data_IF_037782700123
#
_entry.id   IF_037782700123
#
_cell.length_a   1.000
_cell.length_b   1.000
_cell.length_c   1.000
_cell.angle_alpha   90.00
_cell.angle_beta   90.00
_cell.angle_gamma   90.00
#
_symmetry.space_group_name_H-M   'P 1'
#
loop_
_entity.id
_entity.type
_entity.pdbx_description
1 polymer ?
#
# COMPACT_ATOMS: atom_id res chain seq x y z
N UNK A 1 6.67 -16.58 -13.52
CA UNK A 1 6.28 -15.74 -12.60
C UNK A 1 6.55 -14.97 -11.30
N UNK A 2 7.22 -13.96 -11.25
CA UNK A 2 8.12 -12.98 -10.22
C UNK A 2 7.03 -12.16 -9.76
N UNK A 3 7.30 -11.69 -8.28
CA UNK A 3 6.41 -11.48 -7.37
C UNK A 3 7.45 -10.90 -6.58
N UNK A 4 7.87 -9.36 -6.29
CA UNK A 4 8.63 -9.01 -6.13
C UNK A 4 7.69 -7.36 -5.44
N UNK A 5 8.52 -6.75 -4.00
CA UNK A 5 7.81 -5.70 -3.23
C UNK A 5 8.94 -4.66 -3.17
N UNK A 6 8.82 -3.69 -3.47
CA UNK A 6 9.34 -2.35 -3.35
C UNK A 6 8.95 -2.28 -1.36
N UNK A 7 9.85 -1.54 -0.75
CA UNK A 7 9.13 -1.22 0.75
C UNK A 7 9.45 0.33 0.96
N UNK A 8 8.75 1.08 1.63
CA UNK A 8 8.79 2.02 2.60
C UNK A 8 8.11 2.00 3.83
N UNK A 9 8.33 2.33 5.25
CA UNK A 9 7.94 1.84 6.56
C UNK A 9 8.36 2.97 7.00
N UNK A 10 7.46 4.03 7.78
CA UNK A 10 7.90 5.35 8.63
C UNK A 10 7.49 4.72 10.09
N UNK A 11 8.51 5.03 10.74
CA UNK A 11 8.56 4.53 12.08
C UNK A 11 7.12 5.85 12.82
N UNK A 12 6.25 5.04 13.72
CA UNK A 12 5.64 5.12 14.28
C UNK A 12 6.39 5.56 15.39
N UNK A 13 6.25 6.86 15.69
CA UNK A 13 6.72 7.48 17.32
C UNK A 13 5.50 7.05 18.68
N UNK A 14 5.97 5.64 19.05
CA UNK A 14 5.53 5.38 20.42
C UNK A 14 5.32 5.69 21.10
N UNK A 15 5.65 7.41 21.07
CA UNK A 15 5.48 8.08 22.89
C UNK A 15 4.42 8.70 23.02
N UNK A 16 3.86 9.10 21.73
CA UNK A 16 2.75 10.05 21.21
C UNK A 16 1.71 9.65 20.20
N UNK A 17 1.97 8.05 19.73
CA UNK A 17 0.84 7.94 19.08
C UNK A 17 0.09 6.68 20.30
N UNK A 18 -0.64 6.93 21.18
CA UNK A 18 -1.82 6.32 21.46
C UNK A 18 -2.75 6.50 20.53
N UNK A 19 -2.95 5.81 19.16
CA UNK A 19 -3.97 6.22 18.74
C UNK A 19 -5.59 6.04 19.25
N UNK A 20 -6.29 7.07 19.41
CA UNK A 20 -7.47 7.21 20.23
C UNK A 20 -8.17 6.00 19.54
N UNK A 21 -8.33 4.89 20.44
CA UNK A 21 -9.37 3.97 19.84
C UNK A 21 -10.30 4.22 18.79
N UNK A 22 -11.30 5.29 19.00
CA UNK A 22 -11.71 5.84 17.20
C UNK A 22 -11.27 5.81 16.11
N UNK A 23 -10.51 5.97 16.59
CA UNK A 23 -9.56 6.83 14.74
C UNK A 23 -9.13 4.99 14.20
N UNK A 24 -8.16 4.34 14.86
CA UNK A 24 -8.28 2.96 14.54
C UNK A 24 -9.50 2.02 13.96
N UNK A 25 -10.48 2.02 15.14
CA UNK A 25 -11.48 1.30 14.83
C UNK A 25 -12.42 2.20 13.25
N UNK A 26 -12.43 3.66 13.19
CA UNK A 26 -13.06 4.07 12.30
C UNK A 26 -11.81 3.67 10.89
N UNK A 27 -11.02 3.92 10.61
CA UNK A 27 -10.08 3.53 9.49
C UNK A 27 -11.09 1.62 9.54
N UNK A 28 -10.78 0.99 10.17
CA UNK A 28 -11.01 -0.67 9.97
C UNK A 28 -12.53 -0.98 9.70
N UNK A 29 -13.58 0.19 9.95
CA UNK A 29 -14.83 0.08 9.18
C UNK A 29 -15.20 0.62 8.24
N UNK A 30 -14.45 1.61 7.98
CA UNK A 30 -14.61 2.31 6.22
C UNK A 30 -13.49 1.35 5.45
N UNK A 31 -12.88 0.37 5.82
CA UNK A 31 -12.05 -0.61 5.08
C UNK A 31 -12.28 -1.92 5.44
N UNK A 32 -13.06 -2.10 6.02
CA UNK A 32 -14.26 -3.61 6.58
C UNK A 32 -15.19 -4.16 5.96
N UNK A 33 -15.97 -3.12 5.28
CA UNK A 33 -17.08 -3.38 4.27
C UNK A 33 -16.91 -4.21 2.79
N UNK A 34 -15.43 -5.01 2.83
CA UNK A 34 -15.52 -5.83 1.65
C UNK A 34 -14.89 -7.38 2.44
N UNK A 35 -14.72 -7.34 3.97
CA UNK A 35 -14.66 -8.62 4.39
C UNK A 35 -16.18 -9.65 3.92
N UNK A 36 -16.79 -9.48 3.04
CA UNK A 36 -17.69 -10.31 2.91
C UNK A 36 -17.17 -10.81 1.33
N UNK A 37 -16.70 -10.08 0.78
CA UNK A 37 -16.00 -10.66 -0.13
C UNK A 37 -15.23 -11.71 0.19
N UNK A 38 -14.50 -11.81 0.93
CA UNK A 38 -13.27 -12.69 1.29
C UNK A 38 -13.80 -13.90 2.19
N UNK A 39 -15.46 -14.33 2.49
CA UNK A 39 -16.17 -15.47 3.10
C UNK A 39 -15.97 -16.87 1.84
N UNK A 40 -15.79 -15.99 1.16
CA UNK A 40 -16.13 -17.23 -0.37
C UNK A 40 -14.75 -18.13 -0.90
N UNK A 41 -14.33 -19.37 -0.26
CA UNK A 41 -13.44 -20.22 -0.97
C UNK A 41 -12.10 -19.98 -1.06
N UNK A 42 -10.95 -19.98 -0.13
CA UNK A 42 -9.96 -20.81 -0.19
C UNK A 42 -9.57 -21.04 1.41
N UNK A 43 -8.87 -22.12 1.27
CA UNK A 43 -7.87 -22.35 2.92
C UNK A 43 -7.68 -21.10 3.42
N UNK A 44 -8.75 -20.72 4.60
CA UNK A 44 -7.72 -19.63 5.31
C UNK A 44 -6.82 -19.84 5.80
N UNK A 45 -5.60 -18.71 4.77
CA UNK A 45 -4.37 -18.62 5.43
C UNK A 45 -4.53 -18.48 6.83
N UNK A 46 -3.80 -18.88 7.79
CA UNK A 46 -3.55 -18.63 9.11
C UNK A 46 -2.02 -17.38 8.84
N UNK A 47 -2.00 -16.67 9.70
CA UNK A 47 -1.17 -16.08 9.84
C UNK A 47 -0.67 -15.93 11.49
N UNK A 48 0.76 -16.10 11.36
CA UNK A 48 1.36 -16.34 12.47
C UNK A 48 1.60 -14.77 13.34
N UNK A 49 1.62 -14.59 14.87
CA UNK A 49 2.06 -13.40 15.18
C UNK A 49 3.36 -13.25 14.68
N UNK A 50 4.09 -11.91 14.32
CA UNK A 50 4.96 -11.91 13.90
C UNK A 50 6.27 -11.64 15.03
N UNK A 51 7.25 -12.61 14.98
CA UNK A 51 8.44 -12.22 15.98
C UNK A 51 9.40 -10.96 16.07
N UNK A 52 9.05 -10.15 15.46
CA UNK A 52 9.60 -8.97 14.96
C UNK A 52 8.90 -7.98 14.74
N UNK A 53 9.51 -6.51 14.71
CA UNK A 53 9.44 -4.98 13.87
C UNK A 53 9.35 -5.47 12.80
N UNK A 54 8.85 -4.65 11.36
CA UNK A 54 9.32 -4.12 10.90
C UNK A 54 9.99 -3.09 11.13
N UNK A 55 11.25 -3.23 9.92
CA UNK A 55 12.23 -2.28 9.39
C UNK A 55 11.35 -0.80 9.36
N UNK A 56 11.85 -0.21 9.89
CA UNK A 56 11.16 1.77 10.22
C UNK A 56 11.79 2.82 9.39
N UNK A 57 11.72 4.29 9.28
CA UNK A 57 12.17 4.95 8.81
C UNK A 57 11.89 6.13 9.67
N UNK A 58 12.14 7.04 10.19
CA UNK A 58 12.19 8.55 11.16
C UNK A 58 11.00 9.12 10.04
N UNK A 59 9.77 9.74 10.52
CA UNK A 59 9.62 11.05 9.85
C UNK A 59 10.62 12.51 9.28
N UNK A 60 11.30 12.16 10.05
CA UNK A 60 12.69 13.31 10.08
C UNK A 60 13.36 12.92 8.80
N UNK A 61 13.63 11.37 8.36
CA UNK A 61 14.30 10.99 7.41
C UNK A 61 13.11 11.30 5.39
N UNK A 62 11.80 11.23 6.14
CA UNK A 62 10.51 11.66 5.29
C UNK A 62 10.67 13.13 4.42
N UNK A 63 10.72 13.86 5.67
CA UNK A 63 11.10 15.53 5.83
C UNK A 63 12.57 15.79 4.85
N UNK A 64 13.69 15.26 5.14
CA UNK A 64 15.00 15.18 4.49
C UNK A 64 14.94 14.98 3.06
N UNK A 65 14.50 14.25 2.95
CA UNK A 65 14.19 13.91 0.75
C UNK A 65 13.12 14.34 0.63
N UNK A 66 12.23 15.20 1.03
CA UNK A 66 11.30 15.82 0.41
C UNK A 66 12.04 17.16 0.09
N UNK A 67 12.66 17.94 1.40
CA UNK A 67 13.93 19.31 1.32
C UNK A 67 14.47 19.17 0.04
N UNK A 68 15.51 17.67 0.32
CA UNK A 68 16.58 17.69 -0.72
C UNK A 68 15.50 17.44 -2.75
N UNK A 69 14.84 16.42 -2.22
CA UNK A 69 13.97 16.79 -3.43
C UNK A 69 13.58 18.30 -4.08
N UNK A 70 13.27 18.93 -3.08
CA UNK A 70 12.54 20.72 -3.31
C UNK A 70 14.09 21.06 -3.88
N UNK A 71 15.17 21.23 -2.55
CA UNK A 71 16.62 21.76 -3.37
C UNK A 71 16.85 21.42 -4.62
N UNK A 72 16.98 19.76 -5.20
CA UNK A 72 16.72 19.60 -6.74
C UNK A 72 16.03 20.18 -7.58
N UNK A 73 14.84 20.28 -7.38
CA UNK A 73 13.73 20.73 -8.26
C UNK A 73 13.86 22.28 -8.66
N UNK A 74 14.34 22.97 -6.84
CA UNK A 74 14.87 24.59 -7.56
C UNK A 74 16.08 24.58 -8.30
N UNK A 75 17.24 23.90 -8.19
CA UNK A 75 18.89 23.80 -9.09
C UNK A 75 17.93 23.96 -10.76
N UNK A 76 16.80 23.27 -10.92
CA UNK A 76 16.44 23.24 -12.34
C UNK A 76 15.64 24.29 -12.44
N UNK A 77 15.35 25.09 -11.85
CA UNK A 77 14.40 26.61 -12.05
C UNK A 77 13.03 26.30 -11.93
N UNK A 78 12.14 24.72 -11.68
CA UNK A 78 10.41 24.92 -10.62
C UNK A 78 10.69 25.43 -9.63
N UNK A 79 9.72 26.09 -9.60
CA UNK A 79 9.05 26.86 -8.79
C UNK A 79 7.85 25.84 -7.63
N UNK A 80 8.42 25.78 -6.70
CA UNK A 80 7.31 24.97 -5.77
C UNK A 80 6.34 25.81 -4.60
N UNK A 81 6.20 26.79 -4.81
CA UNK A 81 5.07 27.79 -4.27
C UNK A 81 3.65 27.14 -4.62
N UNK A 82 3.20 26.85 -3.52
CA UNK A 82 1.96 26.47 -3.53
C UNK A 82 1.42 24.99 -4.63
N UNK A 83 2.66 24.58 -4.24
CA UNK A 83 2.68 23.10 -5.11
C UNK A 83 2.05 21.82 -3.87
N UNK A 84 1.87 20.66 -4.21
CA UNK A 84 1.72 19.45 -3.31
C UNK A 84 2.84 18.95 -2.07
N UNK A 85 3.99 19.36 -2.92
CA UNK A 85 5.45 18.91 -2.63
C UNK A 85 5.45 19.73 -1.44
N UNK A 86 5.68 21.19 -1.73
CA UNK A 86 5.42 22.51 -0.47
C UNK A 86 4.36 21.86 0.66
N UNK A 87 3.07 21.56 0.88
CA UNK A 87 2.16 21.03 1.74
C UNK A 87 2.69 20.14 2.26
N UNK A 88 3.55 18.94 1.59
CA UNK A 88 4.03 17.84 2.22
C UNK A 88 4.91 18.00 2.76
N UNK A 89 6.18 18.98 2.96
CA UNK A 89 7.24 19.54 3.94
C UNK A 89 6.73 20.60 5.17
N UNK A 90 5.71 21.64 4.30
CA UNK A 90 4.96 21.89 5.81
C UNK A 90 4.00 20.65 6.65
N UNK A 91 3.21 19.58 6.16
CA UNK A 91 2.86 18.64 7.23
C UNK A 91 3.95 18.07 7.66
N UNK A 92 5.24 17.79 7.47
CA UNK A 92 6.14 17.19 7.89
C UNK A 92 6.79 18.22 8.83
N UNK A 93 6.71 18.81 8.71
CA UNK A 93 7.35 20.42 9.76
C UNK A 93 6.78 19.62 10.94
N UNK A 94 5.26 20.28 11.08
CA UNK A 94 4.08 20.35 11.71
C UNK A 94 4.46 18.73 12.96
N UNK A 95 4.39 17.54 11.85
CA UNK A 95 4.83 16.18 12.02
C UNK A 95 5.74 16.41 13.30
N UNK A 96 6.34 17.28 12.92
CA UNK A 96 8.11 16.87 14.14
C UNK A 96 7.89 17.57 14.91
N UNK A 97 7.16 18.96 15.28
CA UNK A 97 7.06 19.90 16.31
C UNK A 97 5.95 19.10 17.12
N UNK A 98 5.11 18.07 17.04
CA UNK A 98 4.36 17.52 17.15
C UNK A 98 3.20 18.41 17.67
N UNK A 99 2.98 19.07 16.58
CA UNK A 99 1.56 20.05 15.85
C UNK A 99 0.68 18.99 14.89
N UNK A 100 -0.51 18.20 14.97
CA UNK A 100 -0.75 17.43 14.41
C UNK A 100 -2.27 17.56 13.36
N UNK A 101 -2.37 18.91 13.45
CA UNK A 101 -3.11 19.95 12.75
C UNK A 101 -2.86 19.66 11.67
N UNK A 102 -3.83 18.65 10.62
CA UNK A 102 -3.66 18.53 8.93
C UNK A 102 -4.11 19.64 8.06
N UNK A 103 -5.44 19.88 8.91
CA UNK A 103 -6.46 21.12 7.87
C UNK A 103 -5.80 22.44 7.84
N UNK A 104 -4.29 22.74 8.91
CA UNK A 104 -3.73 23.74 8.71
C UNK A 104 -2.97 23.58 7.29
N UNK A 105 -2.61 22.85 7.04
CA UNK A 105 -1.73 22.29 5.47
C UNK A 105 -2.51 22.32 4.51
N UNK A 106 -3.46 21.19 4.83
CA UNK A 106 -4.49 20.89 3.38
C UNK A 106 -5.85 21.26 3.13
N UNK A 107 -6.27 22.82 3.36
CA UNK A 107 -7.05 23.60 3.24
C UNK A 107 -7.78 23.26 2.18
N UNK A 108 -7.56 22.53 0.94
CA UNK A 108 -8.28 22.66 0.14
C UNK A 108 -8.69 20.93 -0.19
N UNK A 109 -8.37 20.14 0.49
CA UNK A 109 -8.85 18.90 0.85
C UNK A 109 -9.84 18.68 1.44
N UNK A 110 -10.90 19.73 2.36
CA UNK A 110 -12.10 19.15 2.85
C UNK A 110 -12.97 18.72 2.86
N UNK A 111 -12.78 17.78 1.32
CA UNK A 111 -14.26 17.04 0.61
C UNK A 111 -13.77 15.62 0.38
N UNK A 112 -12.33 15.30 0.83
CA UNK A 112 -11.59 13.94 1.25
C UNK A 112 -12.02 12.91 2.06
N UNK A 113 -11.72 11.97 2.11
CA UNK A 113 -12.32 10.56 2.57
C UNK A 113 -11.66 10.52 4.33
N UNK A 114 -11.46 11.58 4.42
CA UNK A 114 -9.93 12.34 5.28
C UNK A 114 -10.95 12.29 7.19
N UNK A 115 -11.23 11.18 7.65
CA UNK A 115 -11.61 11.36 9.33
C UNK A 115 -11.10 11.61 10.29
N UNK A 116 -9.69 11.08 10.17
CA UNK A 116 -8.83 11.22 11.48
C UNK A 116 -7.44 11.44 11.07
N UNK A 117 -6.69 11.95 11.97
CA UNK A 117 -5.42 12.24 11.74
C UNK A 117 -4.41 11.29 10.86
N UNK A 118 -4.71 10.04 11.43
CA UNK A 118 -4.23 8.97 10.79
C UNK A 118 -4.26 8.99 9.30
N UNK A 119 -5.75 9.37 8.81
CA UNK A 119 -6.08 9.01 7.38
C UNK A 119 -5.23 10.33 6.37
N UNK A 120 -4.98 10.80 6.99
CA UNK A 120 -4.34 12.01 6.54
C UNK A 120 -2.67 11.63 6.82
N UNK A 121 -2.46 11.38 7.83
CA UNK A 121 -0.99 10.53 7.44
C UNK A 121 -0.71 9.70 6.41
N UNK A 122 -1.54 8.54 5.85
CA UNK A 122 -1.54 7.86 5.39
C UNK A 122 -1.79 7.75 3.56
N UNK A 123 -2.39 8.65 3.26
CA UNK A 123 -2.69 9.31 2.08
C UNK A 123 -1.07 10.27 1.48
N UNK A 124 -0.60 11.32 2.52
CA UNK A 124 0.80 11.62 2.54
C UNK A 124 1.76 10.71 2.48
N UNK A 125 2.10 10.12 3.13
CA UNK A 125 2.82 8.82 3.37
C UNK A 125 2.89 7.64 1.93
N UNK A 126 1.73 7.85 1.35
CA UNK A 126 1.35 7.35 -0.07
C UNK A 126 2.13 7.87 -1.21
N UNK A 127 1.79 9.48 -0.75
CA UNK A 127 2.45 10.68 -2.16
C UNK A 127 3.95 10.32 -1.82
N UNK A 128 4.62 10.65 -0.39
CA UNK A 128 5.54 10.89 -0.27
C UNK A 128 6.33 9.81 -0.58
N UNK A 129 6.54 8.74 -0.21
CA UNK A 129 7.19 7.51 -0.24
C UNK A 129 7.59 7.12 -2.07
N UNK A 130 6.15 7.66 -2.97
CA UNK A 130 6.72 7.79 -4.44
C UNK A 130 7.65 8.75 -4.78
N UNK A 131 7.59 9.65 -4.08
CA UNK A 131 8.49 11.00 -4.50
C UNK A 131 9.64 10.62 -4.05
N UNK A 132 9.52 10.20 -2.92
CA UNK A 132 11.51 9.41 -2.35
C UNK A 132 11.82 8.12 -3.44
N UNK A 133 11.06 7.54 -3.37
CA UNK A 133 11.38 6.64 -4.67
C UNK A 133 12.02 7.16 -5.83
N UNK A 134 11.25 8.42 -6.41
CA UNK A 134 11.69 9.46 -7.45
C UNK A 134 12.97 9.80 -7.42
N UNK A 135 12.96 9.77 -6.23
CA UNK A 135 14.47 10.89 -6.12
C UNK A 135 15.52 10.35 -5.70
N UNK A 136 15.28 8.79 -4.96
CA UNK A 136 16.47 7.62 -5.20
C UNK A 136 16.65 7.48 -6.76
N UNK A 137 16.21 7.31 -7.54
CA UNK A 137 16.24 7.25 -9.34
C UNK A 137 17.28 8.27 -9.56
N UNK A 138 16.79 9.79 -9.47
CA UNK A 138 17.34 11.10 -10.05
C UNK A 138 18.97 10.89 -8.66
N UNK A 139 19.12 10.39 -7.78
CA UNK A 139 20.48 10.80 -7.29
C UNK A 139 21.48 9.71 -8.18
N UNK A 140 20.85 8.51 -8.74
CA UNK A 140 22.01 7.77 -9.70
C UNK A 140 22.22 8.52 -10.27
N UNK A 141 21.47 9.28 -11.45
CA UNK A 141 21.28 9.40 -12.90
C UNK A 141 20.01 10.40 -13.81
N UNK A 142 20.73 11.36 -14.18
CA UNK A 142 19.55 12.19 -14.29
C UNK A 142 19.07 11.38 -16.12
N UNK A 143 17.76 11.32 -16.08
CA UNK A 143 16.65 10.83 -17.03
C UNK A 143 17.06 11.86 -18.53
N UNK A 144 17.23 11.52 -19.65
CA UNK A 144 16.99 12.45 -20.64
C UNK A 144 15.23 13.17 -21.16
N UNK A 145 15.26 14.42 -20.74
CA UNK A 145 13.58 14.73 -21.20
C UNK A 145 13.27 14.82 -19.22
N UNK A 146 14.16 14.59 -18.14
CA UNK A 146 13.10 14.68 -16.84
C UNK A 146 12.80 15.70 -16.69
N UNK A 147 13.21 17.38 -17.22
CA UNK A 147 12.72 17.91 -16.42
C UNK A 147 11.33 18.51 -17.00
N UNK A 148 10.64 18.24 -17.93
CA UNK A 148 9.35 18.42 -18.55
C UNK A 148 8.34 17.55 -17.30
N UNK A 149 9.00 16.34 -17.09
CA UNK A 149 7.93 15.29 -16.17
C UNK A 149 7.72 16.11 -14.66
N UNK A 150 9.55 16.40 -14.51
CA UNK A 150 9.26 16.96 -12.78
C UNK A 150 8.69 18.50 -12.48
N UNK A 151 8.16 19.18 -14.18
CA UNK A 151 7.63 20.47 -13.55
C UNK A 151 6.07 19.96 -13.81
N UNK A 152 6.18 18.67 -14.70
CA UNK A 152 4.12 18.19 -14.63
C UNK A 152 4.10 17.79 -13.84
N UNK A 153 4.89 17.07 -12.67
CA UNK A 153 4.61 16.09 -11.53
C UNK A 153 4.30 16.82 -9.81
N UNK A 154 4.89 18.11 -9.88
CA UNK A 154 4.26 19.01 -8.82
C UNK A 154 3.53 19.21 -8.62
N UNK A 155 2.35 19.30 -10.04
CA UNK A 155 1.21 19.84 -9.98
C UNK A 155 -0.39 18.88 -9.42
N UNK A 156 -1.73 19.34 -9.83
CA UNK A 156 -2.67 18.35 -9.50
C UNK A 156 -2.82 18.78 -7.83
N UNK A 157 -3.72 17.98 -7.63
CA UNK A 157 -4.10 17.38 -6.34
C UNK A 157 -3.73 17.37 -5.05
N UNK A 158 -4.03 17.52 -3.60
CA UNK A 158 -2.85 17.09 -2.83
C UNK A 158 -2.67 15.47 -2.76
N UNK A 159 -3.96 14.91 -3.11
CA UNK A 159 -3.88 13.57 -2.85
C UNK A 159 -4.76 12.61 -4.35
N UNK A 160 -3.81 12.11 -4.73
CA UNK A 160 -4.02 11.09 -6.18
C UNK A 160 -6.16 10.41 -5.45
N UNK A 161 -6.13 10.65 -4.49
CA UNK A 161 -7.75 10.32 -4.18
C UNK A 161 -8.67 11.24 -4.93
N UNK A 162 -8.33 12.49 -4.65
CA UNK A 162 -8.77 13.85 -4.99
C UNK A 162 -8.59 14.09 -6.26
N UNK A 163 -7.35 13.54 -7.42
CA UNK A 163 -7.54 13.84 -8.82
C UNK A 163 -8.93 13.83 -9.90
N UNK A 164 -9.09 14.81 -10.24
CA UNK A 164 -10.03 14.64 -11.30
C UNK A 164 -9.07 14.88 -12.75
N UNK A 165 -8.31 15.90 -12.87
CA UNK A 165 -7.17 15.61 -13.45
C UNK A 165 -5.78 14.25 -13.66
N UNK A 166 -4.95 13.73 -14.96
CA UNK A 166 -4.28 12.81 -14.41
C UNK A 166 -2.74 13.03 -14.85
N UNK A 167 -3.15 14.15 -15.57
CA UNK A 167 -1.29 14.43 -16.02
C UNK A 167 0.06 14.66 -15.02
N UNK A 168 -0.35 15.08 -14.17
CA UNK A 168 0.73 15.24 -12.82
C UNK A 168 1.00 13.96 -12.52
N UNK A 169 -0.13 12.91 -12.11
CA UNK A 169 0.38 11.58 -11.69
C UNK A 169 0.33 10.62 -12.54
N UNK A 170 0.11 11.04 -14.06
CA UNK A 170 0.92 9.92 -14.86
C UNK A 170 2.52 10.32 -15.45
N UNK A 171 2.72 11.38 -15.29
CA UNK A 171 4.03 11.91 -14.96
C UNK A 171 5.24 11.27 -14.24
N UNK A 172 4.03 11.51 -12.63
CA UNK A 172 4.64 11.01 -11.26
C UNK A 172 4.59 9.51 -11.76
N UNK A 173 3.48 8.46 -12.01
CA UNK A 173 4.32 7.39 -12.63
C UNK A 173 5.33 6.39 -13.58
N UNK A 174 5.68 7.50 -14.69
CA UNK A 174 6.35 7.34 -15.56
C UNK A 174 7.60 7.47 -14.58
N UNK A 175 7.78 8.54 -14.19
CA UNK A 175 9.16 8.92 -13.30
C UNK A 175 9.23 7.87 -12.05
N UNK A 176 8.26 6.68 -11.63
CA UNK A 176 8.43 5.75 -10.67
C UNK A 176 9.25 5.25 -11.33
N UNK A 177 8.52 4.40 -12.92
CA UNK A 177 8.94 3.48 -13.42
C UNK A 177 10.34 3.45 -14.07
N UNK A 178 10.49 4.88 -14.40
CA UNK A 178 11.99 5.26 -15.23
C UNK A 178 13.29 5.45 -13.21
N UNK A 179 12.61 5.54 -12.42
CA UNK A 179 13.94 5.08 -11.49
C UNK A 179 14.03 4.21 -11.20
N UNK A 180 13.32 2.98 -11.38
CA UNK A 180 14.03 1.67 -11.09
C UNK A 180 14.73 1.25 -12.10
N UNK A 181 14.84 1.75 -13.02
CA UNK A 181 16.06 1.86 -14.43
C UNK A 181 17.34 2.35 -14.35
N UNK A 182 16.81 3.63 -13.59
CA UNK A 182 18.30 4.90 -13.05
C UNK A 182 19.08 4.00 -12.28
N UNK A 183 17.88 3.65 -10.74
CA UNK A 183 18.68 3.03 -9.58
C UNK A 183 19.40 1.65 -10.36
N UNK A 184 19.25 1.10 -11.13
CA UNK A 184 20.30 -0.36 -11.92
C UNK A 184 21.46 0.27 -13.39
N UNK A 185 21.29 1.44 -13.19
CA UNK A 185 22.48 2.19 -13.80
C UNK A 185 22.23 2.65 -15.47
N UNK A 186 20.72 1.96 -15.91
CA UNK A 186 20.15 2.65 -17.34
C UNK A 186 20.44 3.65 -17.88
N UNK A 187 20.54 3.98 -19.03
CA UNK A 187 20.38 4.97 -19.30
C UNK A 187 18.66 5.25 -19.87
N UNK A 188 17.96 6.36 -19.31
CA UNK A 188 16.59 6.44 -19.40
C UNK A 188 16.31 7.48 -20.40
N UNK A 189 15.42 7.93 -21.08
CA UNK A 189 15.40 8.81 -22.12
C UNK A 189 13.59 8.99 -22.11
N UNK A 190 13.13 10.07 -21.89
CA UNK A 190 11.63 10.55 -21.45
C UNK A 190 11.09 11.41 -22.60
N UNK A 191 11.87 12.31 -23.34
CA UNK A 191 12.03 12.95 -24.53
C UNK A 191 11.12 12.73 -25.78
N UNK A 192 10.37 11.31 -25.89
CA UNK A 192 9.94 10.51 -26.71
C UNK A 192 8.62 10.63 -26.94
N UNK A 193 7.91 10.35 -27.48
CA UNK A 193 6.28 9.80 -27.58
C UNK A 193 6.22 8.17 -26.70
N UNK A 194 7.21 7.71 -26.15
CA UNK A 194 6.82 6.70 -25.47
C UNK A 194 7.52 7.22 -23.96
N UNK A 195 6.52 6.83 -23.24
CA UNK A 195 6.43 7.15 -22.07
C UNK A 195 7.86 6.84 -21.42
N UNK A 196 8.67 6.20 -21.54
CA UNK A 196 9.96 5.42 -20.74
C UNK A 196 10.82 4.62 -21.71
N UNK A 197 11.80 4.77 -22.28
CA UNK A 197 12.69 4.52 -23.44
C UNK A 197 13.88 4.11 -22.19
N UNK A 198 14.27 2.80 -21.79
CA UNK A 198 15.42 2.46 -20.48
C UNK A 198 16.19 1.41 -21.46
N UNK A 199 17.57 1.94 -21.72
CA UNK A 199 18.98 1.19 -22.33
C UNK A 199 19.49 0.76 -21.51
N UNK A 200 19.84 -0.37 -20.95
CA UNK A 200 20.69 -1.68 -20.78
C UNK A 200 22.36 -1.86 -21.46
N UNK A 201 23.05 -2.18 -20.77
CA UNK A 201 24.09 -2.99 -21.57
C UNK A 201 23.62 -4.17 -22.88
N UNK A 202 23.00 -4.49 -22.26
CA UNK A 202 22.19 -5.95 -23.17
C UNK A 202 21.36 -5.50 -23.79
N UNK A 203 20.74 -4.82 -23.47
CA UNK A 203 18.90 -4.63 -24.73
C UNK A 203 18.52 -3.04 -23.79
N UNK A 204 17.49 -2.75 -25.19
CA UNK A 204 16.74 -1.62 -24.72
C UNK A 204 15.17 -2.30 -24.27
N UNK A 205 14.55 -1.52 -24.06
CA UNK A 205 12.89 -1.68 -23.16
C UNK A 205 12.62 -0.55 -23.22
N UNK A 206 11.29 -0.26 -24.38
CA UNK A 206 10.38 0.73 -24.44
C UNK A 206 9.18 0.40 -23.62
N UNK A 207 8.89 1.43 -22.63
CA UNK A 207 7.53 1.08 -21.96
C UNK A 207 6.53 2.27 -22.31
N UNK A 208 5.35 1.54 -22.14
CA UNK A 208 4.49 2.62 -22.06
C UNK A 208 3.24 2.20 -20.89
N UNK A 209 3.40 3.42 -19.90
CA UNK A 209 2.72 3.17 -18.76
C UNK A 209 1.44 3.94 -18.54
N UNK A 210 0.52 3.11 -17.93
CA UNK A 210 -1.03 3.62 -17.80
C UNK A 210 -1.33 3.80 -16.54
N UNK A 211 -1.96 4.75 -16.21
CA UNK A 211 -3.13 4.40 -15.12
C UNK A 211 -4.08 4.29 -14.98
N UNK A 212 -4.64 3.59 -14.23
CA UNK A 212 -5.90 2.48 -15.15
C UNK A 212 -6.81 2.99 -13.90
N UNK A 213 -8.08 3.94 -14.15
CA UNK A 213 -8.89 4.60 -12.93
C UNK A 213 -9.93 3.67 -12.66
N UNK A 214 -10.53 2.54 -13.42
CA UNK A 214 -11.65 1.91 -13.42
C UNK A 214 -11.11 0.55 -14.12
N UNK A 215 -11.61 -0.81 -13.17
CA UNK A 215 -11.91 -2.23 -14.00
C UNK A 215 -12.52 -2.14 -16.11
N UNK A 216 -13.79 -0.54 -15.94
CA UNK A 216 -14.33 -1.04 -17.50
C UNK A 216 -13.18 -0.37 -18.30
N UNK A 217 -11.97 0.46 -18.14
CA UNK A 217 -10.86 0.89 -18.66
C UNK A 217 -9.78 -0.04 -19.09
N UNK A 218 -10.10 -1.06 -18.06
CA UNK A 218 -8.64 -1.75 -17.79
C UNK A 218 -8.36 -2.42 -19.46
N UNK A 219 -8.72 -3.37 -20.40
CA UNK A 219 -8.48 -4.08 -21.47
C UNK A 219 -8.59 -3.02 -22.78
N UNK A 220 -9.19 -1.79 -22.22
CA UNK A 220 -8.88 -0.57 -23.14
C UNK A 220 -7.45 0.33 -23.29
N UNK A 221 -7.56 0.70 -22.11
CA UNK A 221 -6.29 1.35 -21.99
C UNK A 221 -5.19 0.12 -22.20
N UNK A 222 -4.54 -1.02 -21.52
CA UNK A 222 -3.49 -1.65 -22.01
C UNK A 222 -3.92 -2.23 -23.75
N UNK A 223 -4.82 -2.21 -24.31
CA UNK A 223 -4.45 -2.02 -25.81
C UNK A 223 -4.05 -1.19 -26.67
N UNK A 224 -4.45 -0.11 -25.58
CA UNK A 224 -3.79 0.93 -26.16
C UNK A 224 -2.40 1.18 -26.61
N UNK A 225 -2.01 1.05 -25.04
CA UNK A 225 -0.76 0.86 -25.05
C UNK A 225 0.37 -0.19 -25.65
N UNK A 226 -0.60 -1.54 -26.19
CA UNK A 226 0.05 -2.41 -27.10
C UNK A 226 0.38 -1.63 -28.13
N UNK A 227 -1.27 -0.61 -28.61
CA UNK A 227 -0.51 -0.43 -30.01
C UNK A 227 -0.07 0.76 -30.13
N UNK A 228 0.71 2.10 -29.60
CA UNK A 228 1.35 2.60 -29.33
C UNK A 228 2.78 1.94 -29.09
N UNK A 229 3.39 0.74 -28.64
CA UNK A 229 4.15 0.06 -28.19
C UNK A 229 5.27 0.06 -29.89
N UNK A 230 3.63 -1.10 -30.39
CA UNK A 230 3.91 -1.42 -32.05
C UNK A 230 4.43 -0.88 -33.38
N UNK A 231 3.69 0.40 -32.75
CA UNK A 231 4.34 1.78 -33.29
C UNK A 231 5.53 2.19 -33.39
N UNK A 232 6.01 2.55 -32.26
CA UNK A 232 7.30 3.40 -31.52
C UNK A 232 8.31 2.02 -32.14
N UNK A 233 7.76 0.63 -32.03
CA UNK A 233 9.66 0.48 -31.33
C UNK A 233 10.04 -0.14 -32.50
N UNK A 234 11.35 0.36 -32.81
CA UNK A 234 12.25 0.07 -33.68
C UNK A 234 12.76 -1.22 -33.66
N UNK A 235 13.02 -1.95 -34.54
CA UNK A 235 13.69 -3.28 -34.38
C UNK A 235 14.73 -3.41 -33.87
N UNK A 236 15.71 -2.36 -33.61
CA UNK A 236 16.25 -2.00 -32.53
C UNK A 236 17.22 -0.44 -32.43
N UNK A 237 17.40 -0.57 -31.20
CA UNK A 237 18.09 0.73 -30.74
C UNK A 237 20.04 0.78 -30.56
N UNK A 238 20.37 1.54 -30.46
CA UNK A 238 22.28 1.43 -30.13
C UNK A 238 22.96 0.30 -30.41
N UNK A 239 22.65 -0.84 -31.96
CA UNK A 239 23.16 -1.66 -31.72
C UNK A 239 22.04 -3.33 -30.75
N UNK A 240 21.20 -2.97 -30.31
CA UNK A 240 20.86 -3.83 -29.03
C UNK A 240 19.56 -4.27 -29.43
N UNK A 241 18.80 -5.04 -29.21
CA UNK A 241 17.42 -5.40 -29.44
C UNK A 241 16.69 -5.05 -28.62
N UNK A 242 15.52 -4.13 -29.08
CA UNK A 242 14.51 -3.12 -28.28
C UNK A 242 13.36 -5.01 -28.08
N UNK A 243 12.70 -4.40 -26.95
CA UNK A 243 11.33 -5.25 -26.24
C UNK A 243 10.32 -4.07 -25.69
N UNK A 244 9.04 -4.57 -25.76
CA UNK A 244 8.11 -3.71 -25.71
C UNK A 244 8.20 -4.11 -23.80
N UNK A 245 7.43 -3.48 -23.23
CA UNK A 245 6.71 -3.52 -21.99
C UNK A 245 5.14 -2.86 -21.70
N UNK A 246 4.38 -3.57 -20.89
CA UNK A 246 2.91 -2.33 -20.31
C UNK A 246 3.36 -2.19 -18.46
N UNK A 247 3.71 -0.89 -18.54
CA UNK A 247 3.64 -0.79 -16.94
C UNK A 247 2.35 0.05 -16.63
N UNK A 248 1.54 -1.00 -15.78
CA UNK A 248 0.44 -0.61 -15.54
C UNK A 248 -0.02 -0.25 -14.11
N UNK A 249 -0.54 1.02 -13.18
CA UNK A 249 -0.94 1.02 -12.40
C UNK A 249 -2.14 0.68 -12.19
N UNK A 250 -2.79 0.04 -11.62
CA UNK A 250 -4.14 -0.85 -10.97
C UNK A 250 -4.49 -0.48 -9.95
N UNK A 251 -3.81 0.54 -8.96
CA UNK A 251 -4.51 0.72 -7.99
C UNK A 251 -6.06 0.88 -7.05
N UNK A 252 -6.63 2.07 -8.19
CA UNK A 252 -7.72 2.31 -8.47
C UNK A 252 -8.65 1.10 -9.41
N UNK A 253 -8.19 0.10 -9.64
CA UNK A 253 -8.83 -1.00 -10.27
C UNK A 253 -8.87 -2.14 -8.99
N UNK A 254 -8.21 -1.94 -8.46
CA UNK A 254 -8.25 -2.75 -7.17
C UNK A 254 -9.40 -2.48 -5.82
N UNK A 255 -8.81 -1.33 -5.72
CA UNK A 255 -9.06 -0.40 -4.28
C UNK A 255 -9.55 0.66 -4.87
N UNK A 256 -11.17 0.73 -4.53
CA UNK A 256 -12.27 1.67 -5.20
C UNK A 256 -11.93 3.02 -4.50
N UNK A 257 -11.44 2.67 -3.22
CA UNK A 257 -11.59 3.88 -1.84
C UNK A 257 -9.94 4.55 -1.73
N UNK A 258 -9.85 4.22 -3.05
CA UNK A 258 -8.79 5.51 -3.03
C UNK A 258 -7.39 5.06 -2.82
N UNK A 259 -7.47 3.43 -2.70
CA UNK A 259 -5.87 2.65 -2.30
C UNK A 259 -5.14 3.30 -1.07
N UNK A 260 -5.89 2.62 0.09
CA UNK A 260 -5.44 2.37 1.50
C UNK A 260 -5.80 1.15 1.56
N UNK A 261 -5.03 0.67 2.45
CA UNK A 261 -5.82 -0.87 3.01
C UNK A 261 -5.49 -1.23 4.64
N UNK A 262 -5.85 -2.65 5.10
CA UNK A 262 -5.46 -2.70 6.31
C UNK A 262 -5.09 -4.07 6.36
N UNK A 263 -4.53 -4.82 7.45
CA UNK A 263 -4.40 -5.93 7.49
C UNK A 263 -3.66 -6.38 8.97
N UNK A 264 -3.97 -7.63 9.40
CA UNK A 264 -3.29 -8.36 10.52
C UNK A 264 -2.32 -8.47 10.71
N UNK A 265 -1.21 -8.66 9.77
CA UNK A 265 0.19 -9.02 9.90
C UNK A 265 0.87 -7.61 8.34
N UNK A 266 2.07 -8.11 8.04
CA UNK A 266 2.85 -7.37 6.96
C UNK A 266 2.50 -8.18 6.03
N UNK A 267 2.60 -9.83 6.34
CA UNK A 267 2.24 -10.56 5.41
C UNK A 267 1.35 -10.68 5.19
N UNK A 268 0.40 -11.10 5.76
CA UNK A 268 -1.41 -11.04 5.54
C UNK A 268 -1.34 -9.52 4.15
N UNK A 269 -0.63 -8.49 4.31
CA UNK A 269 -1.16 -7.16 3.77
C UNK A 269 -0.31 -6.98 2.04
N UNK A 270 0.46 -8.20 2.00
CA UNK A 270 1.31 -8.80 0.76
C UNK A 270 0.86 -9.90 -0.09
N UNK A 271 0.04 -10.60 0.76
CA UNK A 271 -0.51 -11.81 -0.04
C UNK A 271 -2.21 -10.92 -0.47
N UNK A 272 -2.89 -10.09 0.63
CA UNK A 272 -3.76 -9.62 -0.10
C UNK A 272 -3.97 -8.98 -1.16
N UNK A 273 -2.46 -7.97 -1.61
CA UNK A 273 -2.77 -7.02 -2.58
C UNK A 273 -2.00 -7.92 -3.52
N UNK A 274 -1.49 -8.87 -3.21
CA UNK A 274 -0.68 -9.67 -4.81
C UNK A 274 -1.76 -10.73 -5.11
N UNK A 275 -2.92 -11.33 -4.09
CA UNK A 275 -4.31 -11.68 -4.76
C UNK A 275 -5.11 -11.00 -5.47
N UNK A 276 -4.90 -9.77 -4.86
CA UNK A 276 -5.98 -8.42 -5.82
C UNK A 276 -5.13 -8.07 -7.19
N UNK A 277 -3.87 -7.84 -7.53
CA UNK A 277 -3.32 -8.13 -8.70
C UNK A 277 -3.42 -8.99 -9.01
N UNK A 278 -3.29 -10.10 -8.63
CA UNK A 278 -3.95 -11.70 -9.64
C UNK A 278 -5.18 -11.30 -9.99
N UNK A 279 -6.21 -11.25 -9.35
CA UNK A 279 -7.33 -10.86 -9.60
C UNK A 279 -7.76 -10.14 -10.63
N UNK A 280 -7.05 -9.15 -10.70
CA UNK A 280 -6.58 -7.94 -11.85
C UNK A 280 -6.43 -8.57 -13.46
N UNK A 281 -5.15 -9.19 -13.21
CA UNK A 281 -4.73 -10.20 -14.04
C UNK A 281 -5.45 -11.21 -14.91
N UNK A 282 -6.18 -11.90 -14.46
CA UNK A 282 -6.95 -12.81 -14.48
C UNK A 282 -8.50 -12.61 -15.13
N UNK A 283 -9.04 -11.30 -15.22
CA UNK A 283 -10.05 -10.97 -15.60
C UNK A 283 -9.23 -10.58 -16.99
N UNK A 284 -8.21 -9.76 -17.14
CA UNK A 284 -7.74 -9.67 -18.56
C UNK A 284 -6.92 -11.01 -19.41
N UNK A 285 -6.76 -11.88 -18.60
CA UNK A 285 -6.69 -12.95 -19.36
C UNK A 285 -7.47 -14.17 -20.16
N UNK A 286 -8.90 -13.44 -19.17
CA UNK A 286 -9.64 -14.41 -19.73
C UNK A 286 -10.47 -13.33 -21.85
N UNK A 287 -9.69 -12.77 -21.73
CA UNK A 287 -9.75 -12.12 -23.36
C UNK A 287 -9.06 -12.40 -23.88
N UNK A 288 -9.61 -13.42 -25.15
CA UNK A 288 -8.64 -13.62 -26.39
C UNK A 288 -7.45 -13.24 -26.79
N UNK A 289 -7.75 -11.70 -27.15
CA UNK A 289 -6.35 -11.24 -27.71
C UNK A 289 -5.41 -10.22 -26.51
N UNK A 290 -5.82 -10.69 -25.83
CA UNK A 290 -4.30 -10.14 -24.31
C UNK A 290 -3.18 -10.94 -24.35
N UNK A 291 -2.19 -10.26 -24.98
CA UNK A 291 -0.68 -11.13 -24.72
C UNK A 291 -0.24 -11.30 -25.91
N UNK A 292 -1.27 -11.39 -27.04
CA UNK A 292 -0.74 -11.79 -28.50
C UNK A 292 0.39 -10.85 -29.13
N UNK A 293 0.64 -9.59 -29.17
CA UNK A 293 1.41 -8.77 -30.03
C UNK A 293 2.69 -9.34 -29.59
N UNK A 294 3.34 -9.19 -30.98
CA UNK A 294 5.00 -9.52 -31.36
C UNK A 294 5.97 -8.58 -30.99
N UNK A 295 6.91 -8.96 -30.09
CA UNK A 295 8.25 -8.14 -29.10
C UNK A 295 7.44 -7.61 -27.96
N UNK A 296 5.93 -7.69 -27.12
CA UNK A 296 5.85 -7.05 -26.14
C UNK A 296 6.04 -8.58 -25.48
N UNK A 297 6.75 -8.15 -24.44
CA UNK A 297 7.01 -9.29 -23.87
C UNK A 297 7.11 -9.53 -22.38
N UNK A 298 6.62 -8.51 -21.64
CA UNK A 298 6.12 -8.53 -20.34
C UNK A 298 4.88 -7.45 -20.17
N UNK A 299 4.00 -7.63 -19.41
CA UNK A 299 2.60 -6.78 -18.62
C UNK A 299 3.48 -6.96 -17.58
N UNK A 300 3.30 -5.77 -16.76
CA UNK A 300 4.07 -4.98 -15.83
C UNK A 300 2.68 -4.78 -15.00
N UNK A 301 1.74 -5.13 -13.83
CA UNK A 301 0.83 -4.52 -13.25
C UNK A 301 1.71 -4.12 -11.78
N UNK A 302 1.36 -2.80 -11.10
CA UNK A 302 1.51 -2.48 -9.84
C UNK A 302 0.12 -1.97 -9.01
N UNK A 303 0.31 -2.26 -7.92
CA UNK A 303 -0.65 -1.69 -6.94
C UNK A 303 -0.01 -0.59 -6.15
N UNK A 304 0.05 0.32 -5.54
CA UNK A 304 0.99 1.18 -4.54
C UNK A 304 -0.13 2.02 -3.94
N UNK A 305 -0.01 1.62 -2.74
CA UNK A 305 -0.63 1.40 -1.65
C UNK A 305 -0.22 1.68 0.48
N UNK A 306 -0.66 2.22 0.65
CA UNK A 306 -0.53 2.30 2.66
C UNK A 306 -1.17 1.01 3.13
N UNK A 307 -0.82 1.05 3.90
CA UNK A 307 -1.59 -0.16 4.69
C UNK A 307 -1.57 -0.35 6.33
N UNK A 308 -2.33 0.15 6.97
CA UNK A 308 -1.93 -0.32 8.25
C UNK A 308 -2.34 -1.56 8.75
N UNK A 309 -1.37 -1.97 9.54
CA UNK A 309 -0.91 -3.19 9.84
C UNK A 309 -1.60 -3.35 11.70
N UNK A 310 -2.13 -4.50 11.79
CA UNK A 310 -2.08 -4.49 13.51
C UNK A 310 -1.12 -5.25 13.97
N UNK A 311 -0.60 -5.88 13.61
CA UNK A 311 0.58 -6.95 14.15
C UNK A 311 1.87 -6.97 13.49
N UNK A 312 3.19 -6.20 14.49
CA UNK A 312 3.03 -5.20 15.16
C UNK A 312 2.17 -4.03 14.73
N UNK A 313 1.94 -3.19 15.68
CA UNK A 313 1.16 -1.87 15.01
C UNK A 313 1.45 -0.77 14.24
N UNK A 314 1.37 -1.05 13.03
CA UNK A 314 2.58 -0.31 11.87
C UNK A 314 1.75 0.48 10.84
N UNK A 315 2.43 1.49 9.99
CA UNK A 315 2.10 1.79 8.90
C UNK A 315 3.14 1.26 7.90
N UNK A 316 2.45 1.41 6.50
CA UNK A 316 3.85 0.73 5.36
C UNK A 316 3.05 0.86 4.14
N UNK A 317 3.67 1.30 3.55
CA UNK A 317 3.85 1.80 1.75
C UNK A 317 4.25 0.61 1.17
N UNK A 318 3.47 -0.24 0.21
CA UNK A 318 3.74 -0.87 -0.52
C UNK A 318 3.73 -1.18 -1.65
N UNK A 319 4.98 -1.06 -2.72
CA UNK A 319 5.39 -1.04 -3.83
C UNK A 319 4.83 -2.46 -4.84
N UNK A 320 3.39 -3.51 -4.65
CA UNK A 320 3.33 -4.45 -5.24
C UNK A 320 3.44 -4.78 -6.74
N UNK A 321 4.34 -5.53 -7.23
CA UNK A 321 4.59 -5.71 -8.64
C UNK A 321 4.14 -6.76 -9.03
N UNK A 322 3.51 -7.47 -9.91
CA UNK A 322 2.99 -8.57 -11.00
C UNK A 322 3.50 -8.70 -12.45
N UNK A 323 4.34 -9.43 -12.92
CA UNK A 323 4.64 -9.56 -14.20
C UNK A 323 3.89 -10.64 -15.00
N UNK A 324 3.11 -10.00 -15.68
CA UNK A 324 3.05 -11.44 -16.95
C UNK A 324 3.85 -11.18 -18.09
N UNK A 325 4.64 -12.53 -17.70
CA UNK A 325 5.23 -12.50 -18.97
C UNK A 325 4.89 -13.30 -20.00
N UNK A 326 5.23 -13.00 -21.52
CA UNK A 326 4.32 -13.63 -22.53
C UNK A 326 4.75 -15.35 -22.30
N UNK A 327 3.84 -16.27 -22.70
CA UNK A 327 4.03 -17.95 -22.41
C UNK A 327 4.71 -18.42 -23.56
N UNK A 328 4.80 -17.91 -24.77
CA UNK A 328 5.49 -18.28 -25.45
C UNK A 328 6.60 -17.92 -26.40
N UNK A 329 7.66 -17.17 -25.40
CA UNK A 329 8.97 -16.36 -25.48
C UNK A 329 9.98 -17.26 -25.94
N UNK A 330 10.48 -16.08 -27.49
CA UNK A 330 11.82 -17.03 -27.82
C UNK A 330 12.95 -16.91 -27.11
N UNK A 331 13.96 -17.17 -27.14
CA UNK A 331 15.38 -16.81 -26.33
C UNK A 331 16.01 -15.78 -25.65
N UNK A 332 15.82 -14.87 -27.16
CA UNK A 332 15.87 -12.96 -27.16
C UNK A 332 14.77 -13.06 -25.90
N UNK A 333 13.93 -13.06 -25.74
CA UNK A 333 12.93 -12.66 -24.74
C UNK A 333 12.93 -13.27 -23.36
N UNK A 334 13.32 -14.64 -23.29
CA UNK A 334 13.62 -14.57 -22.38
C UNK A 334 14.60 -14.32 -21.41
N UNK A 335 16.16 -14.65 -22.20
CA UNK A 335 16.74 -13.25 -21.58
C UNK A 335 16.45 -11.89 -21.41
N UNK A 336 15.98 -11.06 -22.12
CA UNK A 336 15.50 -9.98 -21.89
C UNK A 336 14.64 -9.73 -20.72
N UNK A 337 13.48 -10.83 -20.28
CA UNK A 337 12.55 -10.69 -18.84
C UNK A 337 14.05 -11.74 -17.88
N UNK A 338 14.47 -12.28 -18.25
CA UNK A 338 15.83 -12.27 -17.08
C UNK A 338 16.72 -11.05 -16.31
N UNK A 339 16.82 -10.39 -17.92
CA UNK A 339 17.49 -8.84 -17.62
C UNK A 339 16.40 -8.00 -17.09
N UNK A 340 15.14 -8.09 -17.06
CA UNK A 340 14.34 -7.00 -16.85
C UNK A 340 14.08 -7.66 -14.96
N UNK A 341 14.18 -8.81 -14.82
CA UNK A 341 13.48 -8.81 -13.61
C UNK A 341 15.11 -8.26 -12.58
N UNK A 342 16.51 -9.32 -12.98
CA UNK A 342 17.32 -8.68 -12.51
C UNK A 342 17.67 -7.02 -12.11
N UNK A 343 17.04 -6.10 -13.62
CA UNK A 343 16.86 -4.52 -12.84
C UNK A 343 15.70 -4.29 -11.80
N UNK A 344 15.09 -4.77 -11.57
CA UNK A 344 13.77 -5.07 -10.82
C UNK A 344 14.01 -5.04 -9.56
N UNK A 345 14.55 -6.64 -9.53
CA UNK A 345 15.28 -6.87 -8.02
C UNK A 345 16.35 -6.14 -7.09
N UNK A 346 17.27 -6.16 -8.23
CA UNK A 346 18.41 -5.09 -7.90
C UNK A 346 17.38 -3.69 -7.33
N UNK A 347 16.86 -2.95 -7.94
CA UNK A 347 16.26 -1.71 -7.23
C UNK A 347 15.55 -1.84 -5.96
N UNK A 348 14.70 -2.81 -6.10
CA UNK A 348 13.35 -3.17 -4.87
C UNK A 348 14.48 -3.63 -4.06
N UNK A 349 15.49 -4.51 -3.72
CA UNK A 349 16.21 -5.33 -2.74
C UNK A 349 17.27 -4.43 -1.88
N UNK A 350 17.03 -3.30 -2.80
CA UNK A 350 18.19 -2.61 -1.70
C UNK A 350 17.65 -1.64 -0.86
N UNK A 351 17.44 -2.04 0.73
CA UNK A 351 16.68 -1.50 1.79
C UNK A 351 17.63 0.58 2.10
N UNK A 352 16.48 1.12 2.56
CA UNK A 352 17.52 2.03 2.83
C UNK A 352 18.07 2.48 4.16
N UNK A 353 19.40 2.60 3.78
CA UNK A 353 20.53 2.59 4.78
C UNK A 353 19.92 3.39 6.30
N UNK A 354 18.83 3.85 6.20
CA UNK A 354 18.25 4.94 7.39
C UNK A 354 17.61 3.97 7.88
N UNK A 355 17.06 2.97 7.87
CA UNK A 355 16.25 2.35 8.08
C UNK A 355 16.68 1.71 9.56
N UNK A 356 15.63 2.30 10.85
CA UNK A 356 16.03 1.49 12.06
C UNK A 356 15.64 -0.20 11.74
N UNK A 357 16.68 -1.13 12.32
CA UNK A 357 16.47 -2.23 12.17
C UNK A 357 15.48 -3.21 12.98
N UNK A 358 14.58 -4.37 12.61
CA UNK A 358 13.91 -5.13 13.19
C UNK A 358 14.35 -5.21 14.85
N UNK A 359 12.90 -4.76 15.82
CA UNK A 359 13.16 -5.28 16.94
C UNK A 359 12.51 -7.04 17.51
N UNK A 360 12.62 -7.16 18.38
CA UNK A 360 12.53 -8.72 18.18
C UNK A 360 11.14 -8.73 19.42
N UNK A 361 10.31 -8.96 19.03
CA UNK A 361 8.60 -8.99 19.63
C UNK A 361 8.84 -10.35 20.64
N UNK A 362 8.15 -10.42 21.57
CA UNK A 362 7.94 -11.53 22.70
C UNK A 362 6.50 -11.68 22.35
N UNK A 363 5.66 -12.17 22.41
CA UNK A 363 4.29 -13.09 22.23
C UNK A 363 3.50 -13.53 23.44
N UNK A 364 2.78 -12.28 24.36
CA UNK A 364 2.48 -12.84 25.37
C UNK A 364 1.55 -14.03 25.45
N UNK A 365 2.33 -15.00 26.35
CA UNK A 365 1.57 -16.15 26.49
C UNK A 365 0.36 -16.54 28.07
N UNK A 366 0.59 -15.45 28.88
CA UNK A 366 -0.11 -15.07 29.88
C UNK A 366 -1.08 -13.53 29.59
N UNK A 367 -1.73 -13.45 30.54
CA UNK A 367 -2.43 -12.10 30.79
C UNK A 367 -2.81 -12.07 32.07
N UNK A 368 -2.66 -11.07 32.72
CA UNK A 368 -2.58 -10.84 34.46
C UNK A 368 -3.94 -10.00 34.32
N UNK A 369 -5.09 -10.07 34.56
CA UNK A 369 -6.02 -8.87 34.78
C UNK A 369 -6.24 -8.65 36.16
N UNK A 370 -5.54 -7.26 37.05
CA UNK A 370 -5.63 -7.28 38.64
C UNK A 370 -7.14 -7.71 39.24
N UNK A 371 -7.06 -7.74 40.53
CA UNK A 371 -8.28 -7.58 41.21
C UNK A 371 -8.61 -6.20 41.25
N UNK A 372 -10.49 -6.09 40.94
CA UNK A 372 -10.87 -4.89 40.90
C UNK A 372 -10.98 -4.45 39.27
N UNK A 373 -10.82 -5.34 38.58
CA UNK A 373 -10.98 -4.59 37.25
C UNK A 373 -12.72 -5.26 36.87
N UNK A 374 -13.33 -3.73 36.05
CA UNK A 374 -14.97 -4.02 36.05
C UNK A 374 -14.83 -4.61 34.47
N UNK A 375 -15.59 -4.81 34.27
CA UNK A 375 -16.25 -5.25 33.06
C UNK A 375 -17.65 -4.75 32.54
N UNK A 376 -17.97 -4.82 31.30
CA UNK A 376 -19.66 -4.42 30.70
C UNK A 376 -19.67 -4.96 29.23
N UNK A 377 -21.07 -5.78 29.38
CA UNK A 377 -21.20 -6.06 27.54
C UNK A 377 -22.45 -5.92 26.97
N UNK A 378 -22.71 -5.83 25.96
CA UNK A 378 -24.17 -5.83 25.32
C UNK A 378 -24.70 -7.06 25.01
N UNK A 379 -25.19 -7.43 25.74
CA UNK A 379 -25.87 -8.69 25.72
C UNK A 379 -26.69 -9.37 24.65
N UNK A 380 -26.99 -8.24 24.10
CA UNK A 380 -27.94 -7.84 22.43
C UNK A 380 -27.07 -8.38 21.13
N UNK A 381 -25.88 -8.02 21.43
CA UNK A 381 -24.29 -8.33 20.28
C UNK A 381 -24.07 -9.72 20.15
N UNK A 382 -24.39 -10.19 21.96
CA UNK A 382 -23.35 -11.91 22.25
C UNK A 382 -24.91 -12.78 21.87
N UNK A 383 -26.00 -12.36 21.97
CA UNK A 383 -27.09 -13.36 21.93
C UNK A 383 -27.12 -13.51 20.37
N UNK A 384 -27.24 -12.25 19.70
CA UNK A 384 -27.29 -12.45 18.13
C UNK A 384 -25.74 -12.91 17.29
N UNK A 385 -24.89 -12.94 17.62
CA UNK A 385 -23.87 -14.12 17.26
C UNK A 385 -23.78 -14.97 17.64
N UNK A 386 -24.34 -15.72 18.70
CA UNK A 386 -24.16 -16.81 18.87
C UNK A 386 -25.68 -17.98 19.28
N UNK A 387 -26.19 -17.13 19.00
CA UNK A 387 -28.25 -17.95 19.35
C UNK A 387 -29.03 -17.22 18.16
N UNK A 388 -29.04 -16.53 17.55
CA UNK A 388 -30.01 -16.27 16.08
C UNK A 388 -29.39 -16.67 15.28
N UNK A 389 -30.08 -17.88 14.05
CA UNK A 389 -29.99 -18.14 12.88
C UNK A 389 -30.48 -17.28 11.98
N UNK A 390 -30.52 -16.07 12.22
CA UNK A 390 -31.07 -15.25 11.10
C UNK A 390 -29.62 -13.86 11.88
N UNK A 391 -28.10 -13.53 10.92
CA UNK A 391 -27.70 -12.61 11.18
C UNK A 391 -28.15 -11.45 11.78
N UNK A 392 -28.13 -10.55 12.24
CA UNK A 392 -28.68 -9.80 12.74
C UNK A 392 -27.30 -8.26 12.27
N UNK A 393 -26.79 -8.00 11.34
CA UNK A 393 -25.56 -7.38 11.08
C UNK A 393 -25.57 -5.95 11.68
N UNK A 394 -24.50 -6.08 12.49
CA UNK A 394 -24.10 -4.39 13.66
C UNK A 394 -23.12 -4.12 12.80
N UNK A 395 -23.46 -2.57 12.70
CA UNK A 395 -22.26 -1.92 12.47
C UNK A 395 -21.19 -2.36 13.13
N UNK A 396 -19.86 -2.06 12.24
CA UNK A 396 -18.72 -2.71 12.67
C UNK A 396 -18.61 -1.81 13.94
N UNK A 397 -18.71 0.04 14.13
CA UNK A 397 -18.56 0.43 15.10
C UNK A 397 -19.43 0.78 16.09
N UNK A 398 -20.07 -0.42 16.45
CA UNK A 398 -20.82 -0.57 17.16
C UNK A 398 -20.54 -1.01 18.71
N UNK A 399 -20.23 -0.45 19.92
CA UNK A 399 -19.27 -0.63 21.20
C UNK A 399 -20.33 -1.87 21.45
N UNK A 400 -19.27 -3.14 21.61
CA UNK A 400 -19.50 -4.23 22.33
C UNK A 400 -19.28 -4.48 24.06
N UNK A 401 -18.46 -4.21 24.00
CA UNK A 401 -17.95 -4.19 25.52
C UNK A 401 -16.53 -3.28 25.60
N UNK A 402 -17.46 -3.19 27.42
CA UNK A 402 -16.05 -2.17 27.99
C UNK A 402 -15.12 -3.40 28.99
N UNK A 403 -13.64 -3.16 29.06
CA UNK A 403 -13.06 -3.72 30.22
C UNK A 403 -12.15 -2.48 31.12
N UNK A 404 -12.47 -2.28 32.31
CA UNK A 404 -11.61 -1.05 33.12
C UNK A 404 -10.60 -1.96 33.96
N UNK A 405 -9.64 -1.45 33.79
CA UNK A 405 -7.94 -1.67 34.37
C UNK A 405 -7.74 -0.67 34.69
N UNK A 406 -8.02 -0.38 36.52
CA UNK A 406 -7.10 1.00 37.14
C UNK A 406 -7.48 1.84 36.12
N UNK A 407 -6.97 2.68 36.07
CA UNK A 407 -7.37 4.07 35.25
C UNK A 407 -7.53 3.86 33.68
N UNK A 408 -6.98 2.35 32.95
CA UNK A 408 -7.30 2.53 31.94
C UNK A 408 -8.74 2.14 31.49
N UNK A 409 -9.22 2.33 30.42
CA UNK A 409 -10.27 1.68 29.64
C UNK A 409 -10.33 2.00 28.61
N UNK A 410 -10.55 -0.08 28.21
CA UNK A 410 -10.61 -0.56 26.84
C UNK A 410 -12.21 -0.89 26.62
N UNK A 411 -12.00 0.09 25.16
CA UNK A 411 -13.69 -0.36 24.42
C UNK A 411 -13.44 -1.28 23.49
N UNK A 412 -14.29 -2.38 23.48
CA UNK A 412 -13.97 -3.01 22.08
C UNK A 412 -15.18 -2.97 21.40
N UNK A 413 -15.29 -3.27 19.98
CA UNK A 413 -16.36 -3.09 19.20
C UNK A 413 -16.73 -4.41 18.48
N UNK A 414 -17.94 -3.84 17.61
CA UNK A 414 -18.32 -5.65 16.56
C UNK A 414 -16.99 -5.73 15.67
N UNK A 415 -16.23 -4.51 15.43
CA UNK A 415 -14.87 -4.93 14.44
C UNK A 415 -13.88 -5.79 15.27
N UNK A 416 -13.89 -5.62 16.77
CA UNK A 416 -12.73 -6.52 17.40
C UNK A 416 -13.19 -7.83 17.75
N UNK A 417 -14.62 -8.07 17.44
CA UNK A 417 -15.36 -9.28 17.44
C UNK A 417 -14.93 -10.44 16.17
N UNK A 418 -15.12 -9.76 15.72
CA UNK A 418 -15.35 -9.83 14.04
C UNK A 418 -13.98 -10.68 13.51
N UNK A 419 -12.88 -9.95 13.62
CA UNK A 419 -11.67 -10.68 14.11
C UNK A 419 -10.86 -11.83 14.63
N UNK A 420 -11.33 -11.88 15.63
CA UNK A 420 -11.32 -13.43 16.62
C UNK A 420 -12.69 -14.40 16.67
N UNK A 421 -13.34 -13.76 16.03
CA UNK A 421 -14.69 -14.66 16.01
C UNK A 421 -14.69 -15.93 15.79
N UNK A 422 -14.05 -16.79 15.42
CA UNK A 422 -13.41 -18.40 14.96
C UNK A 422 -12.77 -18.85 16.06
N UNK A 423 -11.98 -17.99 16.88
CA UNK A 423 -11.16 -18.17 17.73
C UNK A 423 -11.90 -18.26 19.25
N UNK A 424 -12.76 -17.09 19.23
CA UNK A 424 -14.03 -17.27 20.46
C UNK A 424 -14.89 -18.47 20.42
N UNK A 425 -15.01 -18.83 18.93
CA UNK A 425 -16.51 -20.01 18.59
C UNK A 425 -15.84 -21.34 19.00
N UNK A 426 -14.60 -21.30 19.04
CA UNK A 426 -13.51 -22.58 19.27
C UNK A 426 -13.05 -22.76 20.82
N UNK A 427 -12.96 -21.82 21.52
CA UNK A 427 -13.03 -21.69 22.69
C UNK A 427 -14.20 -21.96 23.52
N UNK A 428 -15.26 -21.46 23.03
CA UNK A 428 -16.46 -21.86 23.56
C UNK A 428 -16.85 -23.18 23.69
N UNK A 429 -16.43 -23.85 22.34
CA UNK A 429 -17.14 -25.26 21.94
C UNK A 429 -16.16 -26.21 23.10
N UNK A 430 -14.67 -26.04 22.94
CA UNK A 430 -14.00 -26.65 23.53
C UNK A 430 -14.03 -26.94 24.91
N UNK A 431 -14.30 -25.24 26.03
CA UNK A 431 -14.75 -25.34 27.18
C UNK A 431 -15.76 -25.68 27.90
N UNK A 432 -16.54 -25.68 27.01
CA UNK A 432 -18.55 -26.31 27.35
C UNK A 432 -19.26 -24.63 27.85
N UNK A 433 -18.72 -23.25 27.69
CA UNK A 433 -19.06 -22.11 28.39
C UNK A 433 -20.99 -22.21 27.66
N UNK A 434 -21.83 -22.39 28.89
CA UNK A 434 -22.95 -22.31 28.35
C UNK A 434 -23.27 -20.68 28.71
N UNK A 435 -23.16 -20.03 29.85
CA UNK A 435 -23.81 -19.01 30.63
C UNK A 435 -22.83 -17.77 29.85
N UNK A 436 -23.92 -16.75 29.76
CA UNK A 436 -23.73 -15.96 28.75
C UNK A 436 -22.62 -14.86 29.60
N UNK A 437 -22.18 -14.88 31.32
CA UNK A 437 -21.58 -14.43 31.26
C UNK A 437 -19.68 -14.68 31.32
N UNK A 438 -19.86 -15.66 31.18
CA UNK A 438 -18.30 -16.62 31.12
C UNK A 438 -17.99 -16.44 29.40
N UNK A 439 -19.35 -17.06 28.42
CA UNK A 439 -18.90 -16.37 26.97
C UNK A 439 -18.82 -14.63 26.99
N UNK A 440 -19.07 -13.87 27.48
CA UNK A 440 -18.43 -12.63 27.32
C UNK A 440 -17.60 -12.15 27.91
N UNK A 441 -17.05 -12.93 29.27
CA UNK A 441 -15.66 -12.91 29.85
C UNK A 441 -14.37 -13.25 28.94
N UNK A 442 -14.63 -14.91 28.26
CA UNK A 442 -13.74 -14.84 27.05
C UNK A 442 -13.65 -14.15 26.28
N UNK A 443 -14.53 -13.45 25.45
CA UNK A 443 -14.57 -12.50 24.35
C UNK A 443 -13.96 -11.67 24.60
N UNK A 444 -14.00 -10.75 25.58
CA UNK A 444 -13.22 -9.31 26.49
C UNK A 444 -11.80 -10.00 26.74
N UNK A 445 -12.12 -11.31 27.24
CA UNK A 445 -10.10 -11.78 27.36
C UNK A 445 -9.40 -12.08 25.79
N UNK A 446 -10.03 -12.81 24.67
CA UNK A 446 -9.64 -12.94 23.73
C UNK A 446 -9.38 -11.58 22.61
N UNK A 447 -10.31 -10.73 23.00
CA UNK A 447 -10.14 -9.44 22.10
C UNK A 447 -9.44 -8.81 22.90
N UNK A 448 -8.81 -8.63 23.94
CA UNK A 448 -8.14 -8.09 24.79
C UNK A 448 -6.60 -8.59 24.02
N UNK A 449 -6.58 -9.78 23.90
CA UNK A 449 -5.56 -10.58 23.74
C UNK A 449 -5.15 -10.21 22.64
N UNK A 450 -5.85 -10.62 21.67
CA UNK A 450 -5.62 -10.00 19.85
C UNK A 450 -4.74 -8.62 19.66
N UNK A 451 -5.56 -7.59 20.58
CA UNK A 451 -5.01 -6.09 21.11
C UNK A 451 -3.14 -6.02 21.72
N UNK A 452 -3.26 -6.69 22.48
CA UNK A 452 -2.03 -6.43 22.88
C UNK A 452 -1.31 -8.16 23.08
N UNK A 453 -1.02 -8.91 21.90
CA UNK A 453 -0.70 -9.89 21.67
C UNK A 453 0.74 -9.99 22.46
N UNK A 454 1.67 -8.81 22.28
CA UNK A 454 3.59 -8.94 23.12
C UNK A 454 3.22 -8.45 24.38
N UNK A 455 4.98 -8.22 25.28
CA UNK A 455 5.09 -8.19 26.24
C UNK A 455 5.33 -6.52 26.28
#
# INVERSE_FOLDING_TARGET
MVCLDGYFRPKADTKNFSIPLHGFLKLLINYCTKFEDLKSMEKEKTYNLPLQTLPSLEYSHHFQDLVELNEYLSLKGIRLKNTRIERYLDYFSLVLEEDSDPWRVFKNSLTGPFESPLDWELYVLREVHELMWILRGLKCKEPLGGDEKLELMIGGSDFAALDKDSDSRNAQFELRIASYFLQYGCHVDLTTETDVIAVSKKEAFYIECKRIASSKQLSKRIRDAEVQLQKRMPAKRDGRNVFGCVAADVTKVAYKHNGLTFAFTSDHAKDTIQKDLKKVVSHLEAKSDFGMKKRIFNYWFQIHIPSLVSHPTSVSTRFSSFHKLKERANRKEIRAAKNFCEIFETASLNPDRREIPPRQLKPRTRYHIPAGAVYSFDDNVVYSVFKEKESKKWPMETRLAVLEVGDDVHHFHVADLEMVLPEIKKSIHENGYEKLEEIALVMIAIMFAQRFPYE
#
